data_IF_387789081272
#
_entry.id   IF_387789081272
#
_cell.length_a   1.000
_cell.length_b   1.000
_cell.length_c   1.000
_cell.angle_alpha   90.00
_cell.angle_beta   90.00
_cell.angle_gamma   90.00
#
_symmetry.space_group_name_H-M   'P 1'
#
loop_
_entity.id
_entity.type
_entity.pdbx_description
1 polymer ?
#
# COMPACT_ATOMS: atom_id res chain seq x y z
N UNK A 1 -31.22 -23.27 -6.73
CA UNK A 1 -30.33 -22.39 -7.33
C UNK A 1 -28.95 -22.28 -6.48
N UNK A 2 -27.96 -23.34 -6.46
CA UNK A 2 -26.72 -22.71 -5.32
C UNK A 2 -26.00 -21.79 -5.72
N UNK A 3 -26.38 -20.28 -4.59
CA UNK A 3 -25.17 -19.42 -4.57
C UNK A 3 -24.08 -20.06 -4.23
N UNK A 4 -23.28 -19.98 -4.94
CA UNK A 4 -22.06 -19.85 -4.89
C UNK A 4 -21.03 -18.47 -4.56
N UNK A 5 -21.79 -18.19 -3.48
CA UNK A 5 -21.18 -17.44 -2.29
C UNK A 5 -19.68 -17.94 -1.61
N UNK A 6 -18.77 -18.49 -2.44
CA UNK A 6 -17.57 -19.47 -2.56
C UNK A 6 -16.22 -18.33 -2.02
N UNK A 7 -16.08 -17.83 -1.07
CA UNK A 7 -14.69 -17.35 -1.03
C UNK A 7 -13.66 -18.62 -1.32
N UNK A 8 -13.35 -18.12 -2.28
CA UNK A 8 -11.39 -19.26 -2.58
C UNK A 8 -10.88 -19.03 -1.76
N UNK A 9 -10.14 -20.31 -1.15
CA UNK A 9 -8.98 -20.36 -0.46
C UNK A 9 -8.35 -21.08 -0.42
N UNK A 10 -7.27 -20.87 -0.53
CA UNK A 10 -5.99 -21.70 -0.89
C UNK A 10 -5.58 -21.95 0.55
N UNK A 11 -4.97 -23.09 1.21
CA UNK A 11 -4.70 -23.75 2.40
C UNK A 11 -3.14 -23.67 2.22
N UNK A 12 -2.86 -23.49 3.51
CA UNK A 12 -1.40 -23.11 4.11
C UNK A 12 -0.26 -24.64 2.98
N UNK A 13 -1.07 -25.50 3.03
CA UNK A 13 -0.33 -26.67 2.81
C UNK A 13 -0.40 -26.48 0.99
N UNK A 14 -0.44 -25.77 0.16
CA UNK A 14 -0.58 -25.59 -0.77
C UNK A 14 0.32 -25.04 -1.60
N UNK A 15 1.01 -25.42 -2.78
CA UNK A 15 1.79 -24.69 -3.43
C UNK A 15 1.19 -24.87 -4.81
N UNK A 16 1.37 -23.72 -5.27
CA UNK A 16 1.15 -23.60 -6.74
C UNK A 16 1.89 -22.82 -7.70
N UNK A 17 2.42 -23.87 -8.47
CA UNK A 17 3.38 -23.38 -9.67
C UNK A 17 2.28 -22.63 -10.91
N UNK A 18 2.68 -21.67 -11.44
CA UNK A 18 2.28 -21.14 -12.80
C UNK A 18 1.55 -19.84 -12.40
N UNK A 19 -0.07 -20.02 -13.48
CA UNK A 19 -0.39 -18.78 -13.97
C UNK A 19 -1.95 -18.95 -13.07
N UNK A 20 -2.68 -18.00 -11.80
CA UNK A 20 -3.97 -17.90 -11.13
C UNK A 20 -4.36 -16.75 -11.92
N UNK A 21 -5.67 -17.17 -12.29
CA UNK A 21 -6.65 -16.37 -12.48
C UNK A 21 -8.16 -16.80 -11.53
N UNK A 22 -8.37 -15.45 -11.26
CA UNK A 22 -10.01 -15.71 -10.69
C UNK A 22 -10.98 -14.76 -10.72
N UNK A 23 -11.88 -14.44 -10.36
CA UNK A 23 -13.03 -13.27 -11.06
C UNK A 23 -13.35 -12.83 -9.64
N UNK A 24 -13.74 -12.95 -8.01
CA UNK A 24 -14.46 -12.69 -7.35
C UNK A 24 -12.91 -12.35 -6.12
N UNK A 25 -13.29 -13.04 -4.84
CA UNK A 25 -12.13 -13.35 -4.00
C UNK A 25 -10.90 -14.00 -4.34
N UNK A 26 -10.14 -13.88 -4.14
CA UNK A 26 -9.12 -15.13 -3.32
C UNK A 26 -8.38 -15.13 -1.85
N UNK A 27 -8.51 -15.93 -1.32
CA UNK A 27 -7.27 -15.45 -0.38
C UNK A 27 -6.42 -17.52 -0.16
N UNK A 28 -5.39 -16.47 -0.22
CA UNK A 28 -4.03 -17.26 0.06
C UNK A 28 -2.91 -17.47 1.05
N UNK A 29 -2.87 -18.22 1.33
CA UNK A 29 -1.99 -19.12 3.24
C UNK A 29 -1.26 -19.64 2.69
N UNK A 30 -0.83 -20.25 1.60
CA UNK A 30 0.31 -20.80 1.45
C UNK A 30 1.36 -20.31 0.27
N UNK A 31 2.17 -21.44 -0.44
CA UNK A 31 3.12 -20.93 -1.30
C UNK A 31 2.79 -20.29 -2.77
N UNK A 32 3.10 -19.64 -3.62
CA UNK A 32 2.60 -18.87 -4.87
C UNK A 32 3.68 -18.90 -5.26
N UNK A 33 4.57 -19.60 -6.78
CA UNK A 33 5.34 -19.18 -7.46
C UNK A 33 4.60 -19.12 -9.12
N UNK A 34 4.92 -17.35 -9.48
CA UNK A 34 4.54 -17.63 -11.44
C UNK A 34 3.93 -15.94 -10.99
N UNK A 35 2.65 -16.43 -11.91
CA UNK A 35 1.55 -15.11 -12.02
C UNK A 35 0.44 -14.91 -11.74
N UNK A 36 -0.23 -14.01 -11.48
CA UNK A 36 -1.58 -13.48 -10.69
C UNK A 36 -2.57 -12.90 -11.80
N UNK A 37 -3.05 -13.10 -12.28
CA UNK A 37 -3.90 -12.28 -12.89
C UNK A 37 -5.56 -12.09 -13.35
N UNK A 38 -6.20 -11.57 -12.11
CA UNK A 38 -7.56 -11.28 -11.92
C UNK A 38 -7.97 -9.90 -12.18
N UNK A 39 -8.87 -9.58 -11.87
CA UNK A 39 -9.99 -8.19 -11.25
C UNK A 39 -10.83 -8.44 -10.13
N UNK A 40 -10.38 -9.33 -9.45
CA UNK A 40 -10.74 -9.48 -7.99
C UNK A 40 -9.85 -8.74 -6.85
N UNK A 41 -10.54 -9.57 -5.87
CA UNK A 41 -9.97 -9.30 -4.57
C UNK A 41 -9.06 -9.80 -4.69
N UNK A 42 -7.64 -9.71 -3.95
CA UNK A 42 -6.63 -10.78 -3.34
C UNK A 42 -6.37 -10.50 -1.58
N UNK A 43 -6.51 -11.83 -0.86
CA UNK A 43 -6.07 -11.52 0.09
C UNK A 43 -4.87 -12.78 0.67
N UNK A 44 -3.56 -11.59 0.78
CA UNK A 44 -2.74 -12.62 1.10
C UNK A 44 -2.73 -13.15 2.57
N UNK A 45 -2.80 -14.00 3.13
CA UNK A 45 -2.69 -14.44 4.58
C UNK A 45 -1.78 -14.50 5.21
N UNK A 46 -1.48 -14.73 6.53
CA UNK A 46 -0.14 -14.48 7.15
C UNK A 46 1.31 -15.44 6.93
N UNK A 47 0.51 -16.97 6.68
CA UNK A 47 1.82 -17.77 6.09
C UNK A 47 1.58 -17.53 4.81
N UNK A 48 1.58 -17.03 4.22
CA UNK A 48 1.81 -16.78 2.78
C UNK A 48 3.23 -16.49 2.52
N UNK A 49 3.79 -17.06 1.59
CA UNK A 49 4.41 -16.53 1.09
C UNK A 49 4.32 -16.71 -1.09
N UNK A 50 4.24 -15.28 -1.18
CA UNK A 50 4.45 -15.11 -2.59
C UNK A 50 5.45 -14.92 -3.56
N UNK A 51 6.25 -15.68 -4.50
CA UNK A 51 7.07 -14.70 -5.32
C UNK A 51 6.39 -15.24 -7.20
N UNK A 52 5.61 -13.91 -6.90
CA UNK A 52 5.09 -14.00 -8.37
C UNK A 52 4.56 -12.18 -9.16
N UNK A 53 4.28 -12.10 -9.69
CA UNK A 53 4.22 -10.64 -10.49
C UNK A 53 2.56 -10.56 -10.46
N UNK A 54 1.92 -10.16 -9.44
CA UNK A 54 0.61 -9.99 -9.00
C UNK A 54 -0.15 -9.18 -10.15
N UNK A 55 -1.41 -8.83 -10.58
CA UNK A 55 -1.74 -8.43 -11.31
C UNK A 55 -3.49 -8.15 -10.86
N UNK A 56 -4.13 -7.41 -9.76
CA UNK A 56 -5.05 -7.41 -9.27
C UNK A 56 -5.99 -5.94 -9.20
N UNK A 57 -7.29 -5.58 -8.76
CA UNK A 57 -7.78 -4.81 -8.73
C UNK A 57 -7.95 -3.71 -7.68
N UNK A 58 -8.09 -4.99 -6.70
CA UNK A 58 -7.43 -4.80 -5.18
C UNK A 58 -6.75 -5.61 -4.38
N UNK A 59 -5.72 -5.33 -3.60
CA UNK A 59 -4.71 -6.40 -2.80
C UNK A 59 -4.90 -6.15 -1.29
N UNK A 60 -5.14 -7.02 -0.50
CA UNK A 60 -4.97 -7.09 1.44
C UNK A 60 -3.66 -7.76 1.61
N UNK A 61 -1.99 -7.31 2.44
CA UNK A 61 -1.30 -8.17 2.13
C UNK A 61 -0.89 -8.48 3.82
N UNK A 62 -1.24 -9.43 4.39
CA UNK A 62 -0.52 -10.18 5.74
C UNK A 62 0.36 -10.72 5.83
N UNK A 63 1.43 -11.65 4.69
CA UNK A 63 2.17 -11.99 4.98
C UNK A 63 3.38 -11.60 4.18
N UNK A 64 4.19 -12.46 3.66
CA UNK A 64 5.52 -12.32 2.92
C UNK A 64 4.87 -12.08 1.22
N UNK A 65 5.27 -10.89 0.54
CA UNK A 65 5.26 -11.16 -0.93
C UNK A 65 6.87 -10.81 -1.66
N UNK A 66 7.15 -11.25 -2.58
CA UNK A 66 8.43 -11.27 -3.68
C UNK A 66 7.82 -10.93 -5.09
N UNK A 67 8.20 -9.97 -5.54
CA UNK A 67 7.77 -9.30 -6.93
C UNK A 67 7.28 -8.43 -7.07
N UNK A 68 6.92 -7.93 -8.31
CA UNK A 68 6.13 -7.33 -8.83
C UNK A 68 4.24 -7.13 -8.62
N UNK A 69 3.62 -5.89 -8.27
CA UNK A 69 2.60 -6.07 -7.77
C UNK A 69 2.19 -4.71 -8.60
N UNK A 70 1.11 -4.81 -9.02
CA UNK A 70 0.08 -3.82 -9.83
C UNK A 70 -1.35 -3.70 -9.55
N UNK A 71 -1.35 -2.52 -8.81
CA UNK A 71 -2.90 -2.62 -8.22
C UNK A 71 -3.60 -1.75 -9.05
N UNK A 72 -4.70 -1.59 -9.20
CA UNK A 72 -5.34 -0.65 -10.58
C UNK A 72 -6.29 0.27 -9.37
N UNK A 73 -6.60 -0.02 -8.03
CA UNK A 73 -7.34 0.72 -7.16
C UNK A 73 -7.07 0.74 -6.23
N UNK A 74 -6.72 -0.23 -5.30
CA UNK A 74 -6.13 -0.18 -3.69
C UNK A 74 -5.27 -1.27 -3.27
N UNK A 75 -3.77 -0.88 -3.00
CA UNK A 75 -3.20 -2.03 -1.86
C UNK A 75 -3.17 -1.30 -0.71
N UNK A 76 -3.47 -2.56 0.30
CA UNK A 76 -3.23 -2.63 1.74
C UNK A 76 -2.28 -3.48 2.28
N UNK A 77 -1.49 -3.01 2.95
CA UNK A 77 -0.54 -3.42 3.39
C UNK A 77 -1.00 -3.45 5.36
N UNK A 78 -0.88 -5.11 5.83
CA UNK A 78 -1.70 -4.61 7.21
C UNK A 78 -0.23 -5.13 8.25
N UNK A 79 -0.65 -5.20 9.34
CA UNK A 79 0.34 -5.34 10.34
C UNK A 79 1.25 -6.41 10.22
N UNK A 80 2.56 -6.57 10.09
CA UNK A 80 3.82 -7.30 9.76
C UNK A 80 3.24 -7.68 8.94
N UNK A 81 2.93 -7.40 7.61
CA UNK A 81 3.89 -7.76 6.55
C UNK A 81 5.10 -7.38 5.90
N UNK A 82 5.77 -8.52 5.10
CA UNK A 82 6.85 -8.18 4.39
C UNK A 82 6.24 -8.11 2.80
N UNK A 83 6.87 -6.60 2.12
CA UNK A 83 6.58 -6.81 0.68
C UNK A 83 8.26 -6.45 0.13
N UNK A 84 9.15 -7.46 -0.89
CA UNK A 84 10.17 -7.27 -1.16
C UNK A 84 9.86 -7.17 -2.88
N UNK A 85 9.74 -5.67 -3.45
CA UNK A 85 9.53 -5.55 -4.93
C UNK A 85 8.81 -4.41 -5.49
N UNK A 86 8.95 -3.99 -6.75
CA UNK A 86 8.57 -3.01 -7.38
C UNK A 86 6.79 -3.60 -7.49
N UNK A 87 6.18 -1.80 -6.65
CA UNK A 87 4.69 -1.95 -5.80
C UNK A 87 4.56 -0.55 -7.18
N UNK A 88 3.20 -1.05 -7.86
CA UNK A 88 2.58 0.24 -8.63
C UNK A 88 0.74 0.23 -8.52
N UNK A 89 0.06 0.95 -7.27
CA UNK A 89 -0.64 1.30 -7.02
C UNK A 89 -1.57 2.64 -7.50
N UNK A 90 -3.14 2.72 -7.53
CA UNK A 90 -3.42 4.10 -7.53
C UNK A 90 -3.53 4.33 -6.21
N UNK A 91 -3.54 3.68 -4.80
CA UNK A 91 -3.79 3.88 -3.58
C UNK A 91 -3.17 3.15 -2.83
N UNK A 92 -2.20 3.35 -2.32
CA UNK A 92 -1.48 2.71 -1.07
C UNK A 92 -1.44 2.91 0.36
N UNK A 93 -1.96 2.00 1.55
CA UNK A 93 -2.24 2.11 3.01
C UNK A 93 -1.10 0.96 3.23
N UNK A 94 -0.90 1.71 4.24
CA UNK A 94 0.13 1.31 5.25
C UNK A 94 -0.35 0.98 6.65
N UNK A 95 -0.14 -0.40 7.47
CA UNK A 95 -0.45 0.11 8.75
C UNK A 95 0.67 -0.36 9.23
N UNK A 96 0.92 -0.30 10.73
CA UNK A 96 1.69 -0.24 11.79
C UNK A 96 2.50 -1.25 11.91
N UNK A 97 3.70 -1.16 11.29
CA UNK A 97 4.49 -2.90 11.58
C UNK A 97 4.66 -3.81 10.20
N UNK A 98 3.95 -2.77 9.21
CA UNK A 98 4.55 -3.27 7.91
C UNK A 98 5.92 -2.85 7.61
N UNK A 99 6.33 -4.17 6.78
CA UNK A 99 7.87 -3.35 5.79
C UNK A 99 7.62 -3.82 4.70
N UNK A 100 7.95 -2.74 3.83
CA UNK A 100 8.42 -2.36 2.20
C UNK A 100 9.59 -2.33 1.96
N UNK A 101 10.44 -2.90 0.78
CA UNK A 101 11.33 -2.97 0.70
C UNK A 101 11.07 -2.80 -0.75
N UNK A 102 11.58 -2.04 -1.74
CA UNK A 102 10.92 -2.30 -2.90
C UNK A 102 10.86 -0.51 -3.53
N UNK A 103 10.74 -0.41 -5.54
CA UNK A 103 10.10 0.78 -5.36
C UNK A 103 8.25 1.09 -5.68
N UNK A 104 8.17 1.80 -5.48
CA UNK A 104 6.68 2.19 -5.38
C UNK A 104 6.19 3.31 -6.16
N UNK A 105 5.40 2.77 -7.19
CA UNK A 105 4.97 3.88 -8.26
C UNK A 105 3.52 4.41 -7.68
N UNK A 106 3.16 4.77 -7.21
CA UNK A 106 1.47 5.55 -6.71
C UNK A 106 1.40 6.10 -7.86
N UNK A 107 0.59 5.92 -8.85
CA UNK A 107 0.18 6.91 -9.87
C UNK A 107 -1.56 7.14 -9.44
N UNK A 108 -1.61 8.35 -8.58
CA UNK A 108 -2.85 8.81 -8.41
C UNK A 108 -3.24 9.34 -9.88
N UNK A 109 -4.54 8.54 -10.75
CA UNK A 109 -5.06 9.06 -11.43
C UNK A 109 -6.03 10.45 -11.53
N UNK A 110 -5.50 11.46 -10.44
CA UNK A 110 -5.70 12.37 -10.41
C UNK A 110 -4.27 13.69 -10.08
N UNK A 111 -4.51 14.36 -11.02
CA UNK A 111 -3.72 15.40 -11.32
C UNK A 111 -3.25 16.24 -10.11
N UNK A 112 -2.10 15.60 -9.47
CA UNK A 112 -1.27 16.34 -8.35
C UNK A 112 -0.97 17.96 -8.91
N UNK A 113 -1.55 18.61 -9.09
CA UNK A 113 -1.61 20.03 -8.92
C UNK A 113 -1.23 20.02 -7.11
N UNK A 114 -0.09 19.87 -6.95
CA UNK A 114 0.58 20.17 -5.94
C UNK A 114 0.57 21.80 -5.78
N UNK A 115 -0.51 21.90 -5.05
CA UNK A 115 -0.64 23.28 -3.86
C UNK A 115 0.60 23.64 -3.59
N UNK A 116 1.00 24.55 -3.67
CA UNK A 116 2.08 24.99 -2.86
C UNK A 116 2.06 25.07 -2.04
N UNK A 117 2.99 24.35 -1.02
CA UNK A 117 3.18 24.57 0.56
C UNK A 117 3.99 26.41 0.33
N UNK A 118 3.64 27.03 0.39
CA UNK A 118 4.01 28.56 0.66
C UNK A 118 3.61 28.26 1.94
N UNK A 119 5.75 28.58 2.48
CA UNK A 119 6.67 28.98 3.13
C UNK A 119 5.63 29.77 4.15
N UNK A 120 5.11 29.75 5.39
CA UNK A 120 4.62 31.04 6.37
C UNK A 120 5.96 31.28 6.43
N UNK A 121 6.52 32.79 5.65
CA UNK A 121 7.38 33.67 5.49
C UNK A 121 7.25 34.25 7.56
N UNK A 122 8.29 33.77 7.99
CA UNK A 122 8.06 33.97 9.62
C UNK A 122 8.69 35.49 9.53
N UNK A 123 7.53 36.20 9.43
CA UNK A 123 7.74 37.66 9.38
C UNK A 123 8.33 38.13 10.66
N UNK A 124 9.33 38.08 11.54
CA UNK A 124 10.02 38.40 12.62
C UNK A 124 9.30 39.93 12.64
N UNK A 125 8.30 39.87 13.51
CA UNK A 125 7.73 41.37 13.61
C UNK A 125 9.49 41.68 14.68
N UNK A 126 9.60 43.10 14.41
CA UNK A 126 11.04 43.59 14.97
C UNK A 126 10.12 44.07 16.37
N UNK A 127 10.30 43.48 17.55
CA UNK A 127 9.56 43.99 18.85
C UNK A 127 10.15 45.16 18.76
N UNK A 128 8.99 46.12 19.32
CA UNK A 128 8.93 47.76 19.32
C UNK A 128 9.06 47.41 20.48
N UNK A 129 9.94 47.82 21.09
CA UNK A 129 9.87 48.23 22.52
C UNK A 129 10.40 49.61 23.24
N UNK A 130 9.26 50.76 23.19
CA UNK A 130 9.32 52.49 23.64
C UNK A 130 8.26 51.33 25.10
N UNK A 131 8.41 52.26 25.88
CA UNK A 131 9.06 53.72 26.34
C UNK A 131 9.95 53.76 27.53
N UNK A 132 10.26 55.30 27.50
CA UNK A 132 9.88 55.85 28.84
C UNK A 132 11.01 56.09 29.83
N UNK A 133 12.10 56.91 30.20
CA UNK A 133 12.12 57.85 31.06
C UNK A 133 13.28 57.59 32.21
N UNK A 134 13.94 58.42 31.88
CA UNK A 134 14.65 58.82 33.30
C UNK A 134 16.00 59.67 32.45
N UNK A 135 16.42 60.81 33.25
CA UNK A 135 16.39 61.48 34.36
C UNK A 135 17.38 62.52 34.21
N UNK A 136 17.21 63.99 34.92
CA UNK A 136 18.40 65.37 35.16
C UNK A 136 19.63 65.44 35.36
N UNK A 137 20.46 65.98 34.81
CA UNK A 137 21.93 66.21 35.40
C UNK A 137 22.50 67.13 33.95
#
# INVERSE_FOLDING_TARGET
>A
MAEHSGKDVLSSDVEIKGTIKFQKELLIDGKVEGEINSDGALTVGENADIRAEVKTKSITIYGKVQGNITVSERCELKSKCTLQGDLKAARLIIEEGATFIGKSEVSSGMSVKAASSSRPEVVRHEESAKPAFAARG
#
